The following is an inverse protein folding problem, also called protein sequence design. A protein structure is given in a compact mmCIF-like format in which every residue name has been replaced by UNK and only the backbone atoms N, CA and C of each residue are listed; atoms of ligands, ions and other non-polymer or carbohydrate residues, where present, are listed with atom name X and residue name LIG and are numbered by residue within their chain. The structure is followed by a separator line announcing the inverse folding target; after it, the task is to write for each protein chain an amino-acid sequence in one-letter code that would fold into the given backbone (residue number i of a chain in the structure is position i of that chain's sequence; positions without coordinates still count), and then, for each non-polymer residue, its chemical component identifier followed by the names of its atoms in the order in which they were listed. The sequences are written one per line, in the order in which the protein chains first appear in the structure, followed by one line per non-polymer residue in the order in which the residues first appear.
data_IF_771190509341
#
_entry.id   IF_771190509341
#
_cell.length_a   1.000
_cell.length_b   1.000
_cell.length_c   1.000
_cell.angle_alpha   90.00
_cell.angle_beta   90.00
_cell.angle_gamma   90.00
#
_symmetry.space_group_name_H-M   'P 1'
#
loop_
_entity.id
_entity.type
_entity.pdbx_description
1 polymer ?
#
# COMPACT_ATOMS: atom_id res chain seq x y z
N UNK A 1 -10.43 19.82 9.70
CA UNK A 1 -10.43 20.77 8.55
C UNK A 1 -11.33 18.98 8.24
N UNK A 2 -12.21 18.83 7.26
CA UNK A 2 -12.55 17.91 6.81
C UNK A 2 -12.17 16.97 5.45
N UNK A 3 -12.55 16.01 5.35
CA UNK A 3 -12.00 15.00 4.22
C UNK A 3 -11.29 15.37 2.94
N UNK A 4 -12.88 16.50 2.07
CA UNK A 4 -12.60 16.73 0.87
C UNK A 4 -11.51 18.07 0.61
N UNK A 5 -11.52 19.14 1.45
CA UNK A 5 -10.35 19.87 1.44
C UNK A 5 -8.82 19.29 1.81
N UNK A 6 -9.13 18.45 2.26
CA UNK A 6 -7.48 17.46 2.65
C UNK A 6 -7.18 17.08 1.39
N UNK A 7 -8.31 16.46 0.76
CA UNK A 7 -7.83 16.04 -1.15
C UNK A 7 -7.69 17.18 -1.98
N UNK A 8 -8.44 18.43 -1.58
CA UNK A 8 -7.83 19.42 -2.35
C UNK A 8 -6.73 20.19 -2.16
N UNK A 9 -5.72 20.00 -1.03
CA UNK A 9 -5.26 20.57 -0.23
C UNK A 9 -3.71 21.38 -1.17
N UNK A 10 -3.58 19.90 -2.13
CA UNK A 10 -2.20 20.12 -3.17
C UNK A 10 -2.66 21.09 -4.28
N UNK A 11 -3.75 20.98 -5.24
CA UNK A 11 -4.52 21.91 -5.76
C UNK A 11 -4.63 23.42 -4.87
N UNK A 12 -4.87 23.56 -4.19
CA UNK A 12 -4.57 24.86 -3.24
C UNK A 12 -3.83 25.81 -3.40
N UNK A 13 -2.36 24.55 -3.18
CA UNK A 13 -0.75 25.44 -3.65
C UNK A 13 -0.50 26.05 -4.76
N UNK A 14 -0.78 24.97 -5.88
CA UNK A 14 -1.11 25.39 -6.76
C UNK A 14 -1.86 26.65 -7.68
N UNK A 15 -2.66 26.97 -6.79
CA UNK A 15 -3.61 28.14 -6.92
C UNK A 15 -4.73 28.03 -7.62
N UNK A 16 -5.09 26.49 -7.30
CA UNK A 16 -6.22 26.25 -8.69
C UNK A 16 -7.83 27.27 -7.95
N UNK A 17 -8.06 27.20 -8.31
CA UNK A 17 -9.58 27.97 -8.16
C UNK A 17 -10.56 26.86 -7.39
N UNK A 18 -11.45 27.67 -6.70
CA UNK A 18 -11.78 26.60 -5.11
C UNK A 18 -13.19 25.90 -6.24
N UNK A 19 -13.81 25.97 -6.83
CA UNK A 19 -14.58 25.10 -7.52
C UNK A 19 -14.05 23.98 -8.24
N UNK A 20 -12.82 24.29 -8.87
CA UNK A 20 -12.15 23.22 -9.94
C UNK A 20 -11.59 22.28 -9.07
N UNK A 21 -10.81 22.86 -8.05
CA UNK A 21 -9.88 21.79 -6.55
C UNK A 21 -11.43 21.19 -6.36
N UNK A 22 -12.40 21.36 -5.63
CA UNK A 22 -13.58 20.89 -4.95
C UNK A 22 -14.15 19.78 -5.86
N UNK A 23 -14.79 19.85 -7.18
CA UNK A 23 -14.73 19.23 -8.09
C UNK A 23 -13.84 17.90 -8.32
N UNK A 24 -12.90 17.70 -8.54
CA UNK A 24 -11.25 17.28 -8.77
C UNK A 24 -11.08 16.31 -7.94
N UNK A 25 -11.28 17.32 -6.34
CA UNK A 25 -11.25 16.27 -5.08
C UNK A 25 -12.46 15.13 -4.99
N UNK A 26 -13.56 15.72 -5.52
CA UNK A 26 -14.53 14.83 -5.55
C UNK A 26 -14.69 13.77 -6.01
N UNK A 27 -14.16 13.77 -7.50
CA UNK A 27 -13.92 12.66 -8.60
C UNK A 27 -13.09 11.44 -8.26
N UNK A 28 -11.67 12.14 -7.07
CA UNK A 28 -10.63 11.42 -6.54
C UNK A 28 -11.37 10.25 -5.49
N UNK A 29 -11.88 10.99 -5.00
CA UNK A 29 -12.85 10.14 -3.36
C UNK A 29 -13.24 8.87 -4.23
N UNK A 30 -14.44 9.16 -5.22
CA UNK A 30 -14.82 7.95 -6.17
C UNK A 30 -14.09 6.53 -6.14
N UNK A 31 -12.84 6.86 -7.11
CA UNK A 31 -12.34 5.34 -7.35
C UNK A 31 -11.22 5.09 -5.65
N UNK A 32 -11.14 5.35 -5.21
CA UNK A 32 -10.30 4.99 -3.40
C UNK A 32 -11.88 4.73 -2.52
N UNK A 33 -13.05 4.72 -3.58
CA UNK A 33 -14.30 4.13 -2.90
C UNK A 33 -14.47 4.99 -1.24
N UNK A 34 -14.48 6.18 -1.66
CA UNK A 34 -14.68 7.21 -0.07
C UNK A 34 -15.17 8.51 -0.59
N UNK A 35 -16.15 8.43 -2.14
CA UNK A 35 -17.72 9.40 -2.37
C UNK A 35 -18.46 9.87 -1.31
N UNK A 36 -18.66 8.67 -0.42
CA UNK A 36 -20.07 9.11 0.67
C UNK A 36 -19.24 9.55 1.87
N UNK A 37 -18.29 9.82 2.00
CA UNK A 37 -17.52 9.77 3.37
C UNK A 37 -16.39 11.74 3.31
N UNK A 38 -16.80 12.27 1.96
CA UNK A 38 -16.13 13.79 1.52
C UNK A 38 -16.41 14.52 2.77
N UNK A 39 -17.70 15.16 3.45
CA UNK A 39 -17.48 15.75 4.92
C UNK A 39 -17.51 15.46 6.08
N UNK A 40 -16.84 13.83 6.53
CA UNK A 40 -16.22 13.42 7.44
C UNK A 40 -14.86 14.16 8.09
N UNK A 41 -14.37 13.83 9.27
CA UNK A 41 -13.26 14.37 9.48
C UNK A 41 -12.37 13.06 9.80
N UNK A 42 -11.07 12.70 9.36
CA UNK A 42 -9.80 11.94 9.11
C UNK A 42 -10.64 11.29 10.47
N UNK A 43 -10.64 11.31 11.75
CA UNK A 43 -10.62 10.78 13.14
C UNK A 43 -11.93 10.16 13.19
N UNK A 44 -12.77 10.28 12.15
CA UNK A 44 -14.43 9.03 12.16
C UNK A 44 -14.23 8.03 11.00
N UNK A 45 -12.33 7.93 10.55
CA UNK A 45 -12.09 7.19 9.38
C UNK A 45 -11.69 6.19 10.17
N UNK A 46 -11.53 4.58 9.59
CA UNK A 46 -10.30 3.63 9.78
C UNK A 46 -9.20 3.82 9.07
N UNK A 47 -8.40 3.54 9.90
CA UNK A 47 -6.77 3.20 9.00
C UNK A 47 -6.59 3.36 7.57
N UNK A 48 -7.57 2.02 6.90
CA UNK A 48 -7.60 1.57 5.50
C UNK A 48 -7.89 3.04 4.95
N UNK A 49 -9.36 3.60 5.52
CA UNK A 49 -9.75 4.63 5.04
C UNK A 49 -8.89 5.83 5.08
N UNK A 50 -8.22 6.07 6.15
CA UNK A 50 -7.07 7.20 6.24
C UNK A 50 -6.16 7.48 5.00
N UNK A 51 -5.35 6.10 4.70
CA UNK A 51 -4.89 5.70 3.90
C UNK A 51 -5.47 6.01 2.44
N UNK A 52 -6.36 5.53 2.02
CA UNK A 52 -7.44 5.82 0.87
C UNK A 52 -7.52 7.32 0.37
N UNK A 53 -7.69 7.92 1.35
CA UNK A 53 -7.03 9.54 1.49
C UNK A 53 -5.73 10.11 0.98
N UNK A 54 -4.78 9.54 1.42
CA UNK A 54 -3.65 9.80 1.72
C UNK A 54 -3.49 9.96 0.21
N UNK A 55 -3.53 8.67 -0.49
CA UNK A 55 -3.59 8.26 -1.79
C UNK A 55 -4.09 9.32 -2.63
N UNK A 56 -5.64 9.47 -2.76
CA UNK A 56 -6.56 10.83 -3.49
C UNK A 56 -5.46 12.13 -3.44
N UNK A 57 -5.19 12.40 -1.92
CA UNK A 57 -4.55 13.09 -2.37
C UNK A 57 -3.05 13.59 -3.04
N UNK A 58 -2.24 12.51 -3.07
CA UNK A 58 -1.11 12.22 -3.67
C UNK A 58 -1.68 12.66 -5.36
N UNK A 59 -2.56 11.86 -5.71
CA UNK A 59 -3.00 11.90 -7.12
C UNK A 59 -4.04 13.32 -7.35
N UNK A 60 -3.83 14.14 -6.22
CA UNK A 60 -5.01 15.80 -7.20
C UNK A 60 -4.26 16.52 -7.76
N UNK A 61 -2.89 16.20 -8.10
CA UNK A 61 -2.01 17.26 -9.60
C UNK A 61 -1.46 16.22 -10.44
N UNK A 62 -2.45 15.19 -10.53
CA UNK A 62 -2.28 14.50 -12.08
C UNK A 62 -0.33 13.50 -11.75
N UNK A 63 0.09 13.32 -10.61
CA UNK A 63 1.75 12.63 -10.39
C UNK A 63 1.97 11.60 -11.59
N UNK A 64 3.24 11.57 -12.23
CA UNK A 64 3.61 10.21 -13.30
C UNK A 64 3.89 9.78 -12.40
N UNK A 65 4.84 10.32 -11.32
CA UNK A 65 5.36 9.44 -10.17
C UNK A 65 4.87 9.61 -8.71
N UNK A 66 4.38 8.55 -8.32
CA UNK A 66 3.74 8.46 -6.69
C UNK A 66 4.58 7.49 -5.73
N UNK A 67 5.44 8.20 -4.56
CA UNK A 67 6.47 7.45 -3.77
C UNK A 67 5.36 7.20 -2.70
N UNK A 68 5.34 5.98 -2.21
CA UNK A 68 4.70 5.38 -1.43
C UNK A 68 5.18 4.70 -0.50
N UNK A 69 6.11 5.12 1.02
CA UNK A 69 6.54 4.99 2.32
C UNK A 69 6.18 3.98 2.88
N UNK A 70 6.27 3.06 3.08
CA UNK A 70 5.42 2.16 4.17
C UNK A 70 3.93 2.72 4.08
N UNK A 71 3.49 2.27 2.97
CA UNK A 71 1.93 2.60 2.59
C UNK A 71 1.06 1.65 3.49
N UNK A 72 1.27 0.57 3.80
CA UNK A 72 0.71 -0.66 4.21
C UNK A 72 0.94 -1.14 6.13
N UNK A 73 2.44 -0.81 6.47
CA UNK A 73 2.95 -1.12 7.61
C UNK A 73 2.11 -1.41 9.16
N UNK A 74 1.09 -0.33 8.91
CA UNK A 74 -0.25 0.08 10.40
C UNK A 74 -1.31 -0.47 9.86
N UNK A 75 -1.52 -1.71 8.51
CA UNK A 75 -2.64 -1.96 8.44
C UNK A 75 -2.68 -4.08 8.73
N UNK A 76 -4.03 -4.25 8.89
CA UNK A 76 -4.27 -5.50 8.52
C UNK A 76 -3.41 -6.68 7.14
N UNK A 77 -3.85 -7.64 7.61
CA UNK A 77 -3.80 -8.25 6.07
C UNK A 77 -5.14 -7.98 4.95
N UNK A 78 -5.58 -8.24 5.55
CA UNK A 78 -7.09 -7.73 4.62
C UNK A 78 -6.99 -6.14 4.03
N UNK A 79 -6.84 -5.41 4.32
CA UNK A 79 -6.68 -4.10 4.51
C UNK A 79 -5.20 -3.53 3.45
N UNK A 80 -4.57 -4.55 4.05
CA UNK A 80 -3.59 -4.49 3.16
C UNK A 80 -3.74 -4.57 1.88
N UNK A 81 -3.51 -5.74 1.56
CA UNK A 81 -4.39 -6.48 0.29
C UNK A 81 -5.34 -5.45 -0.45
N UNK A 82 -6.54 -4.89 -0.12
CA UNK A 82 -7.18 -4.03 -0.84
C UNK A 82 -6.66 -2.60 -1.00
N UNK A 83 -5.39 -2.15 0.14
CA UNK A 83 -4.53 -0.92 -0.74
C UNK A 83 -4.07 -1.43 -1.69
N UNK A 84 -3.05 -2.57 -1.66
CA UNK A 84 -2.15 -3.08 -2.70
C UNK A 84 -3.25 -3.35 -4.10
N UNK A 85 -4.40 -3.41 -3.82
CA UNK A 85 -4.70 -3.58 -5.23
C UNK A 85 -5.44 -2.14 -6.02
N UNK A 86 -5.65 -1.20 -4.84
CA UNK A 86 -6.00 0.16 -5.48
C UNK A 86 -5.13 0.68 -6.15
N UNK A 87 -3.90 0.56 -5.62
CA UNK A 87 -2.58 0.87 -5.73
C UNK A 87 -2.08 0.34 -7.64
N UNK A 88 -2.00 -0.97 -7.74
CA UNK A 88 -2.37 -1.99 -8.76
C UNK A 88 -3.22 -1.06 -10.34
N UNK A 89 -4.48 -0.63 -9.72
CA UNK A 89 -5.20 -0.16 -10.80
C UNK A 89 -4.95 1.11 -10.65
N UNK A 90 -4.21 2.34 -9.84
CA UNK A 90 -4.02 3.24 -9.91
C UNK A 90 -2.95 3.46 -11.04
N UNK A 91 -2.01 2.49 -11.08
CA UNK A 91 -0.97 2.11 -11.87
C UNK A 91 -1.20 2.00 -12.96
N UNK A 92 -2.19 1.13 -13.44
CA UNK A 92 -2.86 0.60 -15.09
C UNK A 92 -3.63 1.65 -15.38
N UNK A 93 -4.68 2.07 -14.81
CA UNK A 93 -5.66 3.11 -15.44
C UNK A 93 -5.30 4.63 -15.71
N UNK A 94 -4.27 5.30 -14.25
CA UNK A 94 -3.79 6.10 -14.84
C UNK A 94 -2.64 6.37 -15.04
N UNK A 95 -1.63 5.41 -15.47
CA UNK A 95 -0.46 5.56 -16.06
C UNK A 95 0.79 6.25 -15.39
N UNK A 96 0.70 6.02 -13.70
CA UNK A 96 1.30 6.57 -12.58
C UNK A 96 2.14 5.48 -12.30
N UNK A 97 3.34 6.29 -12.06
CA UNK A 97 4.93 4.97 -11.67
C UNK A 97 4.73 4.81 -10.65
N UNK A 98 4.68 3.96 -9.94
CA UNK A 98 4.48 3.81 -8.67
C UNK A 98 6.27 3.49 -7.71
N UNK A 99 6.68 4.15 -6.64
CA UNK A 99 7.96 3.69 -6.22
C UNK A 99 7.51 3.40 -4.92
N UNK A 100 7.51 2.15 -4.46
CA UNK A 100 6.92 1.55 -3.30
C UNK A 100 8.42 1.29 -2.23
N UNK A 101 8.59 1.84 -1.06
CA UNK A 101 9.51 1.98 0.26
C UNK A 101 8.75 0.87 0.98
N UNK A 102 9.30 -0.62 1.02
CA UNK A 102 8.69 -1.29 2.19
C UNK A 102 9.54 -2.47 2.97
N UNK A 103 9.84 -3.05 4.09
CA UNK A 103 10.53 -3.75 4.54
C UNK A 103 9.49 -5.55 4.25
N UNK A 104 8.46 -4.98 3.80
CA UNK A 104 7.60 -6.57 3.17
C UNK A 104 7.73 -6.99 2.07
N UNK A 105 8.85 -8.52 2.24
CA UNK A 105 9.19 -9.01 0.50
C UNK A 105 7.80 -9.46 0.14
N UNK A 106 6.65 -9.79 0.75
CA UNK A 106 5.65 -10.37 0.54
C UNK A 106 4.96 -8.75 -0.48
N UNK A 107 4.86 -7.91 0.37
CA UNK A 107 4.87 -6.64 -0.59
C UNK A 107 5.09 -6.12 -1.77
N UNK A 108 6.35 -6.28 -1.62
CA UNK A 108 7.53 -6.20 -2.89
C UNK A 108 6.84 -7.25 -3.90
N UNK A 109 7.14 -8.36 -3.34
CA UNK A 109 6.84 -9.82 -4.57
C UNK A 109 5.09 -9.35 -5.65
N UNK A 110 4.50 -9.20 -4.46
CA UNK A 110 2.88 -8.82 -5.00
C UNK A 110 2.43 -7.87 -5.75
N UNK A 111 3.49 -6.28 -6.20
CA UNK A 111 3.04 -5.12 -6.82
C UNK A 111 3.79 -4.84 -7.18
N UNK A 112 5.20 -4.92 -7.32
CA UNK A 112 6.68 -4.87 -8.03
C UNK A 112 6.65 -4.90 -9.08
N UNK A 113 7.31 -4.93 -10.00
CA UNK A 113 7.62 -5.13 -11.53
C UNK A 113 8.98 -5.51 -11.19
N UNK A 114 9.61 -4.54 -10.52
CA UNK A 114 11.16 -4.28 -10.19
C UNK A 114 11.48 -3.66 -8.75
N UNK A 115 12.31 -4.71 -8.36
CA UNK A 115 12.99 -4.49 -6.73
C UNK A 115 13.91 -4.04 -6.70
N UNK A 116 14.79 -3.18 -5.83
CA UNK A 116 15.65 -2.62 -5.81
C UNK A 116 16.22 -3.06 -4.05
N UNK A 117 16.88 -3.56 -3.67
CA UNK A 117 17.57 -3.85 -2.17
C UNK A 117 18.69 -2.60 -1.55
N UNK A 118 18.22 -2.50 -1.02
CA UNK A 118 19.06 -1.51 0.06
C UNK A 118 20.02 -1.35 0.92
N UNK A 119 21.08 -1.43 1.28
CA UNK A 119 21.73 -1.69 2.73
C UNK A 119 22.75 -0.66 2.41
N UNK A 120 22.81 -0.30 4.14
CA UNK A 120 23.78 0.73 4.25
C UNK A 120 23.87 2.18 3.21
N UNK A 121 22.93 2.54 2.96
CA UNK A 121 22.54 3.74 1.87
C UNK A 121 23.09 3.17 0.59
N UNK A 122 23.17 2.12 0.07
CA UNK A 122 23.78 1.93 -0.97
C UNK A 122 22.61 0.80 -1.67
N UNK A 123 22.34 0.71 -3.36
CA UNK A 123 21.73 -0.34 -3.71
C UNK A 123 23.12 -1.54 -4.04
N UNK A 124 22.25 -2.69 -3.32
CA UNK A 124 23.12 -3.96 -3.15
C UNK A 124 22.64 -5.03 -4.62
N UNK A 125 21.38 -4.77 -4.50
CA UNK A 125 21.17 -5.56 -5.45
C UNK A 125 19.38 -5.04 -6.56
N UNK A 126 19.64 -4.71 -7.73
CA UNK A 126 18.42 -4.73 -8.88
C UNK A 126 18.07 -5.33 -9.41
N UNK A 127 16.78 -5.75 -10.15
CA UNK A 127 16.36 -6.50 -11.06
C UNK A 127 14.89 -6.53 -11.13
N UNK A 128 14.66 -7.84 -12.13
CA UNK A 128 13.23 -7.78 -11.80
C UNK A 128 12.48 -8.71 -11.03
N UNK A 129 11.47 -8.31 -10.65
CA UNK A 129 10.89 -9.21 -9.10
C UNK A 129 11.13 -10.79 -9.01
N UNK A 130 10.47 -11.46 -10.24
CA UNK A 130 10.61 -12.88 -10.45
C UNK A 130 11.96 -13.27 -10.34
N UNK A 131 12.64 -12.90 -11.24
CA UNK A 131 14.42 -13.00 -11.55
C UNK A 131 14.92 -13.03 -10.00
N UNK A 132 15.12 -11.82 -9.25
CA UNK A 132 15.43 -11.49 -7.89
C UNK A 132 15.36 -12.33 -6.86
N UNK A 133 13.85 -12.95 -6.60
CA UNK A 133 13.20 -13.81 -5.72
C UNK A 133 13.66 -15.03 -5.78
N UNK A 134 14.01 -15.58 -7.54
CA UNK A 134 13.94 -17.06 -7.64
C UNK A 134 15.93 -16.91 -7.81
N UNK A 135 16.59 -15.94 -7.81
CA UNK A 135 18.05 -16.37 -7.84
C UNK A 135 19.06 -15.62 -7.50
N UNK A 136 18.44 -14.70 -5.66
CA UNK A 136 18.68 -13.40 -5.25
C UNK A 136 20.50 -14.08 -4.92
N UNK A 137 21.25 -13.00 -4.89
CA UNK A 137 22.75 -12.62 -5.37
C UNK A 137 23.33 -12.21 -3.69
N UNK A 138 22.71 -11.27 -3.30
CA UNK A 138 23.30 -10.44 -1.87
C UNK A 138 22.57 -11.02 -1.06
N UNK A 139 23.86 -11.45 0.07
CA UNK A 139 23.09 -12.04 1.48
C UNK A 139 21.94 -11.31 2.42
N UNK A 140 21.69 -9.97 2.05
CA UNK A 140 20.38 -9.43 2.50
C UNK A 140 19.18 -9.85 2.21
N UNK A 141 19.04 -10.10 0.67
CA UNK A 141 17.82 -11.17 0.10
C UNK A 141 17.68 -12.11 0.20
N UNK A 142 18.61 -12.84 0.63
CA UNK A 142 18.75 -14.50 0.72
C UNK A 142 18.39 -14.72 2.29
N UNK A 143 18.98 -14.01 3.23
CA UNK A 143 18.35 -13.83 4.61
C UNK A 143 16.76 -13.32 4.53
N UNK A 144 16.83 -12.47 4.19
CA UNK A 144 14.81 -11.60 4.33
C UNK A 144 14.26 -12.66 3.45
N UNK A 145 14.38 -13.64 2.69
CA UNK A 145 14.21 -14.87 2.15
C UNK A 145 13.64 -16.00 3.02
N UNK A 146 14.44 -16.03 3.39
CA UNK A 146 14.64 -17.18 4.51
C UNK A 146 13.67 -16.92 5.67
N UNK A 147 14.20 -15.33 6.59
CA UNK A 147 13.44 -15.35 7.41
C UNK A 147 11.43 -15.09 7.25
N UNK A 148 11.53 -14.86 6.42
CA UNK A 148 9.72 -14.83 5.25
C UNK A 148 9.63 -16.21 5.25
N UNK A 149 10.00 -17.34 4.45
CA UNK A 149 9.61 -18.75 4.62
C UNK A 149 9.52 -19.28 6.34
N UNK A 150 10.26 -19.01 7.30
CA UNK A 150 10.06 -19.59 8.90
C UNK A 150 8.76 -18.94 9.24
N UNK A 151 8.35 -17.35 8.87
CA UNK A 151 6.95 -17.10 9.77
C UNK A 151 6.14 -17.19 8.92
N UNK A 152 6.17 -17.56 7.57
CA UNK A 152 4.89 -18.54 6.87
C UNK A 152 4.83 -19.52 7.81
N UNK A 153 5.42 -20.63 7.93
CA UNK A 153 5.59 -22.00 8.72
C UNK A 153 5.53 -21.66 9.97
N UNK A 154 5.25 -20.80 11.16
CA UNK A 154 4.64 -20.43 12.40
C UNK A 154 3.62 -20.26 12.37
N UNK A 155 2.79 -19.30 10.97
CA UNK A 155 1.55 -18.78 11.08
C UNK A 155 0.39 -19.79 10.96
N UNK A 156 1.07 -21.00 9.63
CA UNK A 156 0.50 -22.56 9.65
C UNK A 156 0.18 -22.98 10.82
N UNK A 157 1.04 -23.36 11.25
CA UNK A 157 1.48 -24.10 12.49
C UNK A 157 0.09 -23.80 13.49
N UNK A 158 0.25 -22.12 14.09
CA UNK A 158 -0.87 -21.89 14.71
C UNK A 158 -2.10 -22.26 14.31
N UNK A 159 -2.53 -22.03 13.11
CA UNK A 159 -3.55 -22.04 12.85
C UNK A 159 -4.19 -23.53 12.35
N UNK A 160 -3.65 -24.69 12.79
CA UNK A 160 -3.43 -25.91 12.63
C UNK A 160 -3.87 -26.20 13.89
N UNK A 161 -2.93 -25.95 15.40
CA UNK A 161 -3.40 -26.43 16.38
C UNK A 161 -5.25 -25.46 17.00
N UNK A 162 -5.22 -24.27 16.21
CA UNK A 162 -6.56 -23.52 17.19
C UNK A 162 -8.04 -24.28 16.63
N UNK A 163 -7.93 -25.03 15.41
CA UNK A 163 -8.61 -25.72 15.08
C UNK A 163 -9.01 -27.35 14.97
N UNK A 164 -7.80 -27.86 16.02
CA UNK A 164 -7.57 -29.02 16.60
C UNK A 164 -8.39 -28.70 18.07
N UNK A 165 -8.30 -27.85 18.56
CA UNK A 165 -8.83 -27.82 20.01
C UNK A 165 -10.08 -27.36 20.43
N UNK A 166 -11.01 -26.76 19.27
CA UNK A 166 -12.28 -26.13 18.93
C UNK A 166 -13.17 -27.80 18.40
N UNK A 167 -12.66 -28.66 18.33
CA UNK A 167 -12.92 -30.18 17.64
C UNK A 167 -12.90 -30.62 18.84
N UNK A 168 -12.13 -30.99 19.48
CA UNK A 168 -12.24 -31.92 21.00
C UNK A 168 -13.22 -31.10 22.09
N UNK A 169 -13.16 -29.71 22.20
CA UNK A 169 -14.42 -29.08 22.80
C UNK A 169 -16.01 -29.31 22.79
N UNK A 170 -16.04 -29.77 21.43
CA UNK A 170 -17.85 -29.76 20.86
C UNK A 170 -17.38 -31.25 20.83
N UNK A 171 -17.24 -32.53 20.89
CA UNK A 171 -16.86 -33.81 21.37
C UNK A 171 -16.97 -34.10 23.01
#
# INVERSE_FOLDING_TARGET
CTILPSVAFPLELNHTPKARREERARYLLGPVGLGDVADRYPSQLSGGQQQRVAIARALANNPSIMLCDEATSALDSTTTAQILDLLRRINRELNVTLVIITHSLSVARNICDRVAMIDGGRIVEMGDTEQLFANPQSDILKTLIADAAIEDHRHHDDATETTATEKEQQA
#
